data_IF_395260340598
#
_entry.id   IF_395260340598
#
_cell.length_a   1.000
_cell.length_b   1.000
_cell.length_c   1.000
_cell.angle_alpha   90.00
_cell.angle_beta   90.00
_cell.angle_gamma   90.00
#
_symmetry.space_group_name_H-M   'P 1'
#
loop_
_entity.id
_entity.type
_entity.pdbx_description
1 polymer ?
#
# COMPACT_ATOMS: atom_id res chain seq x y z
N UNK A 1 -12.57 -13.36 8.89
CA UNK A 1 -12.25 -13.82 7.73
C UNK A 1 -11.07 -14.52 7.45
N UNK A 2 -10.09 -13.74 7.77
CA UNK A 2 -8.52 -14.63 7.88
C UNK A 2 -8.23 -15.59 8.59
N UNK A 3 -8.80 -15.71 9.80
CA UNK A 3 -8.34 -16.53 10.29
C UNK A 3 -9.09 -18.12 10.09
N UNK A 4 -10.45 -18.07 9.34
CA UNK A 4 -10.73 -19.77 8.86
C UNK A 4 -10.13 -19.57 7.47
N UNK A 5 -9.44 -18.91 7.20
CA UNK A 5 -8.55 -19.63 5.99
C UNK A 5 -7.06 -19.74 6.14
N UNK A 6 -6.57 -19.53 7.29
CA UNK A 6 -5.39 -20.06 8.14
C UNK A 6 -5.68 -21.52 8.71
N UNK A 7 -6.88 -21.52 9.24
CA UNK A 7 -7.03 -22.90 10.03
C UNK A 7 -7.41 -23.84 8.43
N UNK A 8 -8.21 -23.22 7.56
CA UNK A 8 -7.83 -23.87 6.60
C UNK A 8 -6.72 -24.72 5.53
N UNK A 9 -5.42 -23.90 5.67
CA UNK A 9 -4.68 -24.17 5.81
C UNK A 9 -3.25 -24.94 6.37
N UNK A 10 -4.08 -25.09 7.53
CA UNK A 10 -3.10 -25.40 8.66
C UNK A 10 -1.92 -24.58 9.19
N UNK A 11 -2.19 -23.15 9.05
CA UNK A 11 -1.53 -22.24 9.63
C UNK A 11 -1.89 -21.54 10.95
N UNK A 12 -1.09 -21.10 11.81
CA UNK A 12 -1.03 -20.54 12.51
C UNK A 12 -0.63 -19.23 12.29
N UNK A 13 -2.35 -18.18 12.90
CA UNK A 13 -2.11 -16.84 13.07
C UNK A 13 -0.92 -16.25 13.99
N UNK A 14 0.01 -15.45 13.33
CA UNK A 14 0.78 -14.52 14.10
C UNK A 14 0.46 -13.20 14.16
N UNK A 15 1.10 -12.45 14.69
CA UNK A 15 0.36 -10.70 14.85
C UNK A 15 -0.35 -10.07 13.94
N UNK A 16 -1.71 -10.03 13.78
CA UNK A 16 -2.72 -8.86 13.07
C UNK A 16 -2.73 -7.83 13.46
N UNK A 17 -2.53 -6.70 12.11
CA UNK A 17 -3.27 -5.46 12.69
C UNK A 17 -4.26 -5.15 11.41
N UNK A 18 -4.47 -3.51 11.70
CA UNK A 18 -4.99 -3.02 10.25
C UNK A 18 -4.88 -1.53 10.25
N UNK A 19 -5.28 -1.09 8.95
CA UNK A 19 -5.10 0.18 8.83
C UNK A 19 -6.27 0.59 8.13
N UNK A 20 -6.98 2.09 8.32
CA UNK A 20 -7.96 2.59 7.97
C UNK A 20 -7.47 3.68 7.29
N UNK A 21 -7.85 4.41 6.02
CA UNK A 21 -7.53 5.18 5.41
C UNK A 21 -8.72 6.11 5.34
N UNK A 22 -10.10 5.94 5.72
CA UNK A 22 -10.98 7.02 5.50
C UNK A 22 -12.17 6.69 6.46
N UNK A 23 -11.92 7.56 7.69
CA UNK A 23 -13.01 8.09 8.60
C UNK A 23 -12.89 9.01 9.45
N UNK A 24 -13.80 9.10 10.58
CA UNK A 24 -13.32 10.43 11.20
C UNK A 24 -12.76 9.95 12.66
N UNK A 25 -11.60 10.52 13.45
CA UNK A 25 -11.00 10.00 14.36
C UNK A 25 -12.06 11.13 15.02
N UNK A 26 -13.20 10.35 15.93
CA UNK A 26 -13.60 11.69 16.95
C UNK A 26 -13.25 11.86 18.58
N UNK A 27 -12.23 11.23 18.82
CA UNK A 27 -11.69 11.34 19.83
C UNK A 27 -10.20 12.62 19.90
N UNK A 28 -9.50 12.53 18.48
CA UNK A 28 -8.44 13.55 18.00
C UNK A 28 -9.30 14.71 16.66
N UNK A 29 -10.52 14.52 16.92
CA UNK A 29 -11.10 15.68 15.72
C UNK A 29 -10.48 15.68 14.05
N UNK A 30 -10.04 14.59 14.44
CA UNK A 30 -9.41 14.28 12.61
C UNK A 30 -10.05 13.86 11.67
N UNK A 31 -9.95 14.58 10.54
CA UNK A 31 -10.97 13.73 9.46
C UNK A 31 -9.96 13.21 8.43
N UNK A 32 -9.59 11.71 8.15
CA UNK A 32 -8.65 10.72 7.02
C UNK A 32 -9.24 10.62 6.18
N UNK A 33 -8.74 11.57 5.01
CA UNK A 33 -9.29 10.67 3.21
C UNK A 33 -8.09 10.73 2.85
N UNK A 34 -8.04 9.28 2.12
CA UNK A 34 -6.69 8.85 1.66
C UNK A 34 -5.53 8.74 2.93
N UNK A 35 -5.21 8.96 3.96
CA UNK A 35 -4.69 9.23 5.15
C UNK A 35 -4.97 7.99 5.52
N UNK A 36 -3.48 7.31 7.08
CA UNK A 36 -4.01 6.39 7.74
C UNK A 36 -3.39 7.30 9.32
N UNK A 37 -3.88 6.61 9.66
CA UNK A 37 -3.09 6.84 11.78
C UNK A 37 -1.45 6.60 11.43
N UNK A 38 -0.65 7.58 11.76
CA UNK A 38 0.72 6.89 12.30
C UNK A 38 1.15 7.72 13.78
N UNK A 39 0.82 7.34 14.52
CA UNK A 39 1.50 8.03 15.92
C UNK A 39 2.54 7.39 16.44
N UNK A 40 3.15 7.59 17.65
CA UNK A 40 4.23 7.06 17.66
C UNK A 40 4.30 5.45 17.97
N UNK A 41 5.08 5.07 16.98
CA UNK A 41 5.23 3.65 17.27
C UNK A 41 3.93 2.59 16.59
N UNK A 42 2.98 3.08 16.54
CA UNK A 42 1.96 2.38 15.33
C UNK A 42 2.15 2.02 14.21
N UNK A 43 2.06 1.20 14.37
CA UNK A 43 2.26 -0.54 12.61
C UNK A 43 1.42 0.84 11.83
N UNK A 44 2.01 0.76 10.44
CA UNK A 44 1.32 1.31 8.98
C UNK A 44 1.68 0.73 8.10
N UNK A 45 0.86 -0.07 7.20
CA UNK A 45 0.99 -0.59 6.01
C UNK A 45 0.53 0.26 5.01
N UNK A 46 1.52 0.62 4.03
CA UNK A 46 0.82 1.49 2.57
C UNK A 46 1.37 0.67 1.53
N UNK A 47 0.24 0.37 0.81
CA UNK A 47 0.09 -0.51 -0.46
C UNK A 47 1.02 -0.01 -1.74
N UNK A 48 1.83 -0.17 -2.46
CA UNK A 48 3.09 0.53 -3.53
C UNK A 48 1.74 0.13 -4.67
N UNK A 49 2.37 -1.17 -4.83
CA UNK A 49 1.43 -1.57 -6.56
C UNK A 49 1.87 -3.28 -6.44
N UNK A 50 1.14 -4.31 -7.23
CA UNK A 50 1.07 -5.72 -7.01
C UNK A 50 2.87 -6.08 -7.86
N UNK A 51 3.53 -5.14 -8.10
CA UNK A 51 4.77 -5.21 -8.53
C UNK A 51 6.03 -5.31 -6.99
N UNK A 52 5.73 -4.29 -6.92
CA UNK A 52 6.67 -3.74 -5.99
C UNK A 52 6.38 -3.74 -4.10
N UNK A 53 4.85 -4.24 -3.65
CA UNK A 53 4.27 -4.81 -3.00
C UNK A 53 3.99 -3.21 -1.83
N UNK A 54 4.22 -3.83 -0.56
CA UNK A 54 3.94 -3.07 0.44
C UNK A 54 4.74 -2.27 1.37
N UNK A 55 4.34 -1.29 1.74
CA UNK A 55 5.82 -0.53 3.30
C UNK A 55 5.24 -0.95 4.32
N UNK A 56 5.72 -1.67 5.21
CA UNK A 56 5.67 -2.06 6.33
C UNK A 56 6.17 -1.02 7.49
N UNK A 57 5.78 -0.01 8.57
CA UNK A 57 6.66 0.79 9.08
C UNK A 57 5.78 1.38 10.42
N UNK A 58 6.60 1.78 11.32
CA UNK A 58 6.03 2.52 12.35
C UNK A 58 6.11 3.91 12.27
N UNK A 59 4.74 4.45 12.57
CA UNK A 59 4.71 5.92 12.84
C UNK A 59 5.70 7.05 13.80
N UNK A 60 6.27 7.80 13.67
CA UNK A 60 6.86 8.77 14.23
C UNK A 60 6.14 9.61 15.35
N UNK A 61 4.48 10.09 14.99
CA UNK A 61 3.55 10.47 15.83
C UNK A 61 3.97 12.56 15.41
N UNK A 62 4.39 12.77 14.03
CA UNK A 62 4.51 13.95 13.87
C UNK A 62 3.11 14.46 13.80
N UNK A 63 3.19 15.67 14.78
CA UNK A 63 1.57 16.44 15.18
C UNK A 63 1.44 17.18 14.03
N UNK A 64 2.34 17.77 12.98
CA UNK A 64 2.65 18.72 11.75
C UNK A 64 1.86 17.78 10.34
N UNK A 65 1.49 17.14 10.96
CA UNK A 65 0.84 15.71 9.75
C UNK A 65 0.23 15.27 10.29
N UNK A 66 -0.70 15.75 11.30
CA UNK A 66 -2.04 15.40 12.30
C UNK A 66 -1.72 13.64 12.60
N UNK A 67 -0.41 13.36 12.54
CA UNK A 67 0.33 12.32 13.16
C UNK A 67 -0.49 11.04 12.27
N UNK A 68 -0.20 11.35 11.18
CA UNK A 68 -0.77 10.72 9.90
C UNK A 68 0.17 10.37 8.56
N UNK A 69 -0.62 9.61 8.03
CA UNK A 69 0.49 8.83 7.02
C UNK A 69 -0.46 8.61 5.39
N UNK A 70 0.55 8.97 4.17
CA UNK A 70 -0.70 8.27 3.00
C UNK A 70 -0.57 6.89 3.25
N UNK A 71 -1.78 6.53 2.41
CA UNK A 71 -2.41 4.95 2.71
C UNK A 71 -1.80 4.37 1.91
N UNK A 72 -1.28 4.42 0.47
CA UNK A 72 -0.63 4.59 -0.99
C UNK A 72 0.24 5.29 -1.39
N UNK A 73 1.30 4.93 -2.57
CA UNK A 73 1.94 5.18 -3.16
C UNK A 73 1.29 6.76 -4.21
N UNK A 74 -0.05 6.84 -4.23
CA UNK A 74 -0.37 7.81 -5.37
C UNK A 74 -0.18 7.33 -6.84
N UNK A 75 -1.28 7.98 -7.76
CA UNK A 75 -0.96 7.57 -8.99
C UNK A 75 -0.87 8.63 -9.97
N UNK A 76 0.46 8.61 -11.27
CA UNK A 76 0.53 9.65 -11.91
C UNK A 76 0.24 9.48 -12.81
N UNK A 77 -1.02 8.61 -13.05
CA UNK A 77 -1.70 8.44 -14.27
C UNK A 77 -3.35 8.29 -13.60
N UNK A 78 -4.44 8.58 -14.26
CA UNK A 78 -5.65 8.26 -13.68
C UNK A 78 -6.55 6.58 -14.28
N UNK A 79 -7.35 6.11 -14.06
CA UNK A 79 -7.37 4.80 -14.36
C UNK A 79 -8.50 4.63 -15.59
N UNK A 80 -8.80 5.66 -16.09
CA UNK A 80 -9.36 5.90 -17.30
C UNK A 80 -8.30 5.96 -18.54
N UNK A 81 -7.25 6.60 -17.88
CA UNK A 81 -5.65 7.05 -18.97
C UNK A 81 -5.29 6.15 -19.26
N UNK A 82 -5.05 5.45 -17.93
CA UNK A 82 -4.43 4.01 -17.80
C UNK A 82 -4.95 2.90 -18.58
N UNK A 83 -6.36 2.60 -18.90
CA UNK A 83 -7.20 1.60 -19.42
C UNK A 83 -7.17 2.24 -21.01
N UNK A 84 -6.77 3.55 -21.60
CA UNK A 84 -6.38 4.21 -22.75
C UNK A 84 -4.89 4.12 -23.55
N UNK A 85 -4.01 4.27 -22.44
CA UNK A 85 -2.30 4.02 -22.72
C UNK A 85 -2.14 3.17 -22.82
N UNK A 86 -2.35 1.88 -21.73
CA UNK A 86 -1.27 0.96 -21.82
C UNK A 86 -1.73 -0.08 -22.10
N UNK A 87 -0.94 -0.94 -22.72
CA UNK A 87 -1.24 -1.95 -23.18
C UNK A 87 -1.19 -3.55 -21.96
N UNK A 88 -1.71 -4.59 -22.32
CA UNK A 88 -1.49 -5.99 -21.98
C UNK A 88 -0.61 -6.38 -21.77
N UNK A 89 0.27 -6.51 -22.69
CA UNK A 89 1.63 -6.83 -23.08
C UNK A 89 2.92 -6.06 -22.31
N UNK A 90 2.47 -4.50 -22.52
CA UNK A 90 3.44 -3.52 -21.10
C UNK A 90 3.12 -4.38 -19.48
N UNK A 91 1.75 -4.27 -19.22
CA UNK A 91 1.57 -5.14 -18.36
C UNK A 91 2.37 -6.09 -17.60
N UNK A 92 1.63 -7.36 -18.87
CA UNK A 92 2.82 -8.79 -18.62
C UNK A 92 4.02 -8.73 -18.17
N UNK A 93 4.90 -7.77 -19.18
CA UNK A 93 6.15 -7.46 -19.17
C UNK A 93 6.98 -6.51 -17.22
N UNK A 94 6.01 -5.60 -17.24
CA UNK A 94 6.23 -5.14 -15.97
C UNK A 94 5.89 -6.23 -14.78
N UNK A 95 5.24 -7.15 -14.62
CA UNK A 95 5.05 -8.42 -14.28
C UNK A 95 5.68 -9.84 -14.31
N UNK A 96 6.65 -9.49 -14.92
CA UNK A 96 7.58 -10.82 -15.00
C UNK A 96 8.14 -11.69 -14.19
N UNK A 97 7.70 -12.63 -13.62
CA UNK A 97 8.92 -12.71 -12.23
C UNK A 97 7.82 -12.69 -11.13
N UNK A 98 6.63 -11.87 -11.22
CA UNK A 98 5.89 -12.21 -9.81
C UNK A 98 4.90 -13.05 -10.19
N UNK A 99 4.62 -14.29 -9.13
CA UNK A 99 3.50 -14.70 -9.17
C UNK A 99 1.79 -13.83 -8.66
N UNK A 100 1.53 -14.09 -10.20
CA UNK A 100 -0.28 -13.39 -9.72
C UNK A 100 -1.64 -13.74 -10.63
N UNK A 101 -2.52 -13.66 -10.50
CA UNK A 101 -3.57 -14.80 -11.74
C UNK A 101 -4.60 -13.25 -12.22
N UNK A 102 -3.71 -11.63 -11.54
CA UNK A 102 -4.25 -11.10 -11.77
C UNK A 102 -3.87 -9.75 -13.23
N UNK A 103 -3.45 -10.76 -13.50
CA UNK A 103 -2.70 -9.49 -14.83
C UNK A 103 -3.97 -10.17 -16.28
N UNK A 104 -4.58 -9.21 -16.19
CA UNK A 104 -5.19 -9.49 -17.75
C UNK A 104 -6.01 -8.03 -17.79
N UNK A 105 -6.81 -7.83 -18.93
CA UNK A 105 -7.66 -6.48 -19.91
C UNK A 105 -8.26 -5.92 -18.70
N UNK A 106 -8.90 -6.57 -17.78
CA UNK A 106 -9.73 -5.98 -16.56
C UNK A 106 -9.27 -5.55 -15.70
N UNK A 107 -8.03 -5.00 -15.44
CA UNK A 107 -6.99 -5.16 -14.29
C UNK A 107 -6.16 -3.98 -14.55
N UNK A 108 -6.15 -3.68 -16.05
CA UNK A 108 -5.02 -2.86 -16.49
C UNK A 108 -4.75 -1.26 -16.17
N UNK A 109 -6.00 -1.20 -15.68
CA UNK A 109 -5.65 0.55 -14.30
C UNK A 109 -5.09 -0.18 -12.88
N UNK A 110 -4.90 -1.56 -12.88
CA UNK A 110 -4.06 -1.49 -11.36
C UNK A 110 -2.19 -2.29 -11.78
N UNK A 111 -1.66 -1.72 -12.91
CA UNK A 111 -0.43 -2.16 -13.31
C UNK A 111 0.41 -1.10 -12.70
N UNK A 112 1.14 -1.60 -12.96
CA UNK A 112 1.98 -0.64 -11.55
C UNK A 112 2.80 0.58 -12.07
N UNK A 113 2.72 0.46 -13.73
CA UNK A 113 3.25 1.25 -14.53
C UNK A 113 2.48 3.35 -13.88
N UNK A 114 1.27 2.95 -13.75
CA UNK A 114 0.59 4.23 -13.04
C UNK A 114 1.02 5.04 -12.40
N UNK A 115 1.18 4.12 -11.02
CA UNK A 115 2.00 4.12 -9.84
C UNK A 115 3.16 5.14 -10.09
N UNK A 116 3.25 6.39 -9.31
CA UNK A 116 4.20 7.26 -8.33
C UNK A 116 5.38 6.70 -7.59
N UNK A 117 6.52 5.98 -8.72
CA UNK A 117 7.74 5.69 -7.78
C UNK A 117 8.22 6.48 -7.41
N UNK A 118 8.43 7.79 -7.57
CA UNK A 118 9.18 8.71 -6.78
C UNK A 118 8.73 8.55 -5.04
N UNK A 119 7.28 8.41 -5.08
CA UNK A 119 6.90 8.38 -3.42
C UNK A 119 7.70 7.42 -2.50
N UNK A 120 8.02 6.20 -3.51
CA UNK A 120 8.62 5.46 -2.91
C UNK A 120 9.92 5.74 -2.04
N UNK A 121 10.84 6.73 -2.93
CA UNK A 121 11.85 7.10 -2.81
C UNK A 121 11.65 8.51 -1.87
N UNK A 122 10.46 9.03 -1.66
CA UNK A 122 10.41 10.40 -1.29
C UNK A 122 9.74 9.74 0.65
N UNK A 123 9.59 8.46 0.21
CA UNK A 123 9.07 7.66 1.98
C UNK A 123 9.97 7.40 2.46
N UNK A 124 11.29 6.72 1.85
CA UNK A 124 12.38 5.97 1.95
C UNK A 124 13.13 7.18 3.32
N UNK A 125 13.33 8.19 2.38
CA UNK A 125 14.06 9.76 2.82
C UNK A 125 13.52 10.53 3.71
N UNK A 126 12.37 10.92 3.69
CA UNK A 126 11.86 11.82 3.92
C UNK A 126 10.61 12.26 5.52
N UNK A 127 10.28 10.75 5.38
CA UNK A 127 8.65 10.51 6.15
C UNK A 127 9.24 10.83 7.59
N UNK A 128 8.25 10.71 8.43
CA UNK A 128 8.08 10.72 9.88
C UNK A 128 8.19 9.04 10.58
N UNK A 129 8.47 8.12 9.99
CA UNK A 129 8.27 6.64 10.09
C UNK A 129 9.39 5.84 9.70
N UNK A 130 9.83 5.11 10.67
CA UNK A 130 10.64 3.90 10.51
C UNK A 130 10.34 3.49 9.22
N UNK A 131 11.00 3.16 8.46
CA UNK A 131 11.02 2.25 6.86
C UNK A 131 11.58 0.61 7.56
N UNK A 132 11.11 -0.16 7.08
CA UNK A 132 11.16 -1.53 6.92
C UNK A 132 11.00 -2.53 5.58
N UNK A 133 11.68 -3.06 4.83
CA UNK A 133 11.00 -3.65 4.28
C UNK A 133 11.70 -5.40 3.82
N UNK A 134 10.12 -5.52 4.20
CA UNK A 134 10.23 -7.13 4.57
C UNK A 134 11.13 -7.78 3.09
N UNK A 135 12.32 -8.26 2.90
CA UNK A 135 12.77 -9.22 1.67
C UNK A 135 12.26 -10.48 2.40
N UNK A 136 11.21 -10.72 2.61
CA UNK A 136 10.06 -12.11 2.47
C UNK A 136 9.80 -12.18 1.32
N UNK A 137 9.78 -11.81 -0.31
CA UNK A 137 9.77 -12.48 -1.28
C UNK A 137 10.28 -13.74 -1.19
N UNK A 138 8.73 -14.61 -1.36
CA UNK A 138 8.75 -15.94 -1.06
C UNK A 138 9.27 -16.59 -2.93
#
# INVERSE_FOLDING_TARGET
MPKKLLERAGLQPGEAFHTIHNYIDVDEMILRKGAIAAHKGEKVLIPINMRDGSILALGKGNAEWNYSAPHGAGRIMSRTQAIKELSLKEYQQEMAGIYTTSVNEGTIDEAPMPINPLMISWMSSVTPWTYRRDETSL
#
